data_IF_777215452592
#
_entry.id   IF_777215452592
#
_cell.length_a   1.000
_cell.length_b   1.000
_cell.length_c   1.000
_cell.angle_alpha   90.00
_cell.angle_beta   90.00
_cell.angle_gamma   90.00
#
_symmetry.space_group_name_H-M   'P 1'
#
loop_
_entity.id
_entity.type
_entity.pdbx_description
1 polymer ?
#
# COMPACT_ATOMS: atom_id res chain seq x y z
N UNK A 1 28.28 18.72 -13.71
CA UNK A 1 26.85 19.56 -14.10
C UNK A 1 26.28 19.99 -12.91
N UNK A 2 26.25 21.11 -13.16
CA UNK A 2 25.64 22.17 -12.10
C UNK A 2 23.81 21.81 -12.21
N UNK A 3 23.64 21.30 -10.82
CA UNK A 3 21.92 21.24 -10.65
C UNK A 3 21.69 22.48 -10.83
N UNK A 4 20.41 23.05 -11.27
CA UNK A 4 20.04 24.76 -11.62
C UNK A 4 18.82 24.27 -10.77
N UNK A 5 19.66 25.16 -9.12
CA UNK A 5 18.85 25.27 -8.18
C UNK A 5 17.29 25.98 -8.37
N UNK A 6 17.14 26.57 -8.94
CA UNK A 6 15.61 26.90 -9.24
C UNK A 6 14.50 25.80 -9.89
N UNK A 7 14.88 25.04 -10.91
CA UNK A 7 14.16 23.83 -10.74
C UNK A 7 14.29 23.16 -9.76
N UNK A 8 15.46 23.22 -8.78
CA UNK A 8 14.84 22.40 -7.44
C UNK A 8 13.57 22.72 -6.44
N UNK A 9 13.70 23.62 -6.36
CA UNK A 9 12.86 24.82 -5.84
C UNK A 9 11.29 24.30 -6.81
N UNK A 10 11.42 24.69 -8.16
CA UNK A 10 10.34 24.79 -8.27
C UNK A 10 9.41 23.11 -8.38
N UNK A 11 10.46 22.10 -8.41
CA UNK A 11 9.74 20.76 -8.46
C UNK A 11 9.01 20.67 -6.47
N UNK A 12 10.16 21.15 -5.99
CA UNK A 12 9.89 21.02 -4.58
C UNK A 12 8.15 21.78 -4.15
N UNK A 13 8.02 23.00 -4.93
CA UNK A 13 7.00 23.71 -4.23
C UNK A 13 5.81 23.11 -5.08
N UNK A 14 5.91 22.21 -5.90
CA UNK A 14 4.55 21.47 -7.18
C UNK A 14 4.53 19.97 -6.25
N UNK A 15 5.33 19.61 -6.06
CA UNK A 15 5.05 18.78 -4.72
C UNK A 15 4.47 18.71 -3.55
N UNK A 16 4.96 19.94 -2.84
CA UNK A 16 4.64 20.12 -1.41
C UNK A 16 2.63 20.45 -1.56
N UNK A 17 2.27 21.52 -3.42
CA UNK A 17 1.55 21.67 -3.71
C UNK A 17 0.16 20.68 -3.94
N UNK A 18 0.89 19.69 -4.37
CA UNK A 18 -0.15 18.42 -4.96
C UNK A 18 -0.54 17.62 -3.76
N UNK A 19 0.87 17.64 -2.76
CA UNK A 19 0.19 16.75 -1.59
C UNK A 19 -1.15 17.70 -0.83
N UNK A 20 -0.75 18.48 -0.47
CA UNK A 20 -1.73 19.38 0.07
C UNK A 20 -3.70 19.32 -1.16
N UNK A 21 -3.27 19.24 -2.06
CA UNK A 21 -4.58 19.36 -2.67
C UNK A 21 -5.09 17.93 -2.86
N UNK A 22 -4.21 16.70 -2.47
CA UNK A 22 -4.68 15.20 -2.57
C UNK A 22 -5.18 15.76 -1.00
N UNK A 23 -4.97 16.20 0.01
CA UNK A 23 -5.10 16.02 1.12
C UNK A 23 -6.73 16.37 1.24
N UNK A 24 -6.70 17.96 0.71
CA UNK A 24 -8.27 18.52 0.85
C UNK A 24 -9.34 17.74 0.31
N UNK A 25 -8.68 17.32 -0.89
CA UNK A 25 -9.89 16.84 -1.60
C UNK A 25 -10.26 15.30 -1.06
N UNK A 26 -9.00 14.48 -1.29
CA UNK A 26 -9.56 13.30 -0.37
C UNK A 26 -10.40 13.32 1.14
N UNK A 27 -9.93 14.75 1.82
CA UNK A 27 -10.84 14.85 2.92
C UNK A 27 -12.27 15.06 3.13
N UNK A 28 -12.55 16.07 1.54
CA UNK A 28 -13.93 16.37 1.43
C UNK A 28 -14.58 15.43 0.67
N UNK A 29 -14.07 14.51 0.02
CA UNK A 29 -15.08 13.07 -0.20
C UNK A 29 -14.98 11.98 0.89
N UNK A 30 -14.49 12.13 1.75
CA UNK A 30 -14.41 11.32 2.88
C UNK A 30 -15.73 11.96 3.74
N UNK A 31 -15.50 13.39 3.90
CA UNK A 31 -16.80 13.79 4.39
C UNK A 31 -17.73 13.74 4.01
N UNK A 32 -18.14 13.88 2.76
CA UNK A 32 -19.65 13.61 1.96
C UNK A 32 -19.70 12.08 1.72
N UNK A 33 -18.85 11.49 1.99
CA UNK A 33 -19.31 9.96 2.02
C UNK A 33 -18.74 9.50 2.95
N UNK A 34 -19.08 9.46 4.06
CA UNK A 34 -18.69 8.94 5.70
C UNK A 34 -18.95 7.19 5.41
N UNK A 35 -17.64 6.79 6.12
CA UNK A 35 -17.79 5.12 6.12
C UNK A 35 -18.34 4.24 6.52
N UNK A 36 -19.40 4.82 7.58
CA UNK A 36 -20.81 4.51 8.44
C UNK A 36 -21.67 4.42 7.35
N UNK A 37 -22.04 4.62 6.30
CA UNK A 37 -23.40 4.72 5.30
C UNK A 37 -23.30 3.63 4.57
N UNK A 38 -24.15 2.60 4.47
CA UNK A 38 -24.69 1.64 3.92
C UNK A 38 -25.08 1.96 2.14
N UNK A 39 -24.06 3.50 1.79
CA UNK A 39 -24.70 3.67 0.44
C UNK A 39 -23.70 2.94 -0.62
N UNK A 40 -24.46 3.05 -1.75
CA UNK A 40 -23.41 1.62 -2.83
C UNK A 40 -22.52 2.19 -3.64
N UNK A 41 -21.89 3.34 -2.82
CA UNK A 41 -20.91 4.41 -3.18
C UNK A 41 -19.69 4.40 -1.82
N UNK A 42 -19.16 3.60 -1.69
CA UNK A 42 -17.90 3.86 -1.00
C UNK A 42 -16.58 4.40 -1.95
N UNK A 43 -16.40 5.44 -1.09
CA UNK A 43 -15.15 6.24 -1.82
C UNK A 43 -13.95 4.89 -1.49
N UNK A 44 -13.28 4.93 -2.91
CA UNK A 44 -12.15 4.00 -2.42
C UNK A 44 -11.12 4.85 -2.69
N UNK A 45 -10.95 4.89 -1.42
CA UNK A 45 -8.96 5.18 -0.31
C UNK A 45 -8.24 4.94 -1.56
N UNK A 46 -8.40 3.93 -1.75
CA UNK A 46 -6.72 3.13 -2.26
C UNK A 46 -5.82 3.94 -3.43
N UNK A 47 -6.47 4.60 -4.66
CA UNK A 47 -5.73 5.48 -5.03
C UNK A 47 -5.25 6.58 -4.08
N UNK A 48 -5.78 7.39 -3.58
CA UNK A 48 -5.56 8.31 -2.60
C UNK A 48 -4.39 8.06 -1.41
N UNK A 49 -4.13 7.04 -1.33
CA UNK A 49 -3.15 5.93 -0.09
C UNK A 49 -2.45 6.46 -1.27
N UNK A 50 -2.49 5.65 -2.14
CA UNK A 50 -0.94 4.94 -2.82
C UNK A 50 -0.60 6.57 -3.11
N UNK A 51 -0.93 7.27 -3.93
CA UNK A 51 -0.72 8.81 -4.48
C UNK A 51 0.20 9.19 -3.00
N UNK A 52 -0.56 9.22 -2.04
CA UNK A 52 0.29 9.71 -0.95
C UNK A 52 0.96 9.32 -0.44
N UNK A 53 1.58 8.07 -0.55
CA UNK A 53 2.50 7.14 -0.05
C UNK A 53 3.79 8.01 -1.05
N UNK A 54 3.62 7.98 -2.38
CA UNK A 54 4.50 8.48 -3.02
C UNK A 54 5.19 9.94 -2.82
N UNK A 55 3.81 10.67 -2.36
CA UNK A 55 4.26 11.95 -1.91
C UNK A 55 4.84 12.30 -0.66
N UNK A 56 4.81 10.91 0.18
CA UNK A 56 5.32 11.12 1.24
C UNK A 56 7.06 10.49 1.41
N UNK A 57 7.39 9.61 0.10
CA UNK A 57 8.43 9.26 -0.59
C UNK A 57 9.18 10.07 -0.35
N UNK A 58 8.42 11.15 -1.33
CA UNK A 58 9.43 12.40 -1.85
C UNK A 58 9.97 13.14 -0.78
N UNK A 59 8.99 13.59 0.24
CA UNK A 59 9.15 14.59 1.13
C UNK A 59 10.05 14.20 2.02
N UNK A 60 9.77 12.90 2.61
CA UNK A 60 10.62 12.47 3.95
C UNK A 60 12.06 12.21 3.44
N UNK A 61 12.42 11.79 2.09
CA UNK A 61 13.23 11.55 1.86
C UNK A 61 14.24 12.82 0.94
N UNK A 62 13.14 13.83 1.51
CA UNK A 62 14.20 15.27 0.12
C UNK A 62 15.33 15.66 1.23
N UNK A 63 16.68 15.34 0.42
CA UNK A 63 17.84 15.94 0.98
C UNK A 63 17.83 17.55 1.39
N UNK A 64 18.33 17.53 2.61
CA UNK A 64 18.13 19.21 3.00
C UNK A 64 17.26 20.31 3.19
N UNK A 65 15.74 19.42 2.99
CA UNK A 65 14.77 20.09 2.94
C UNK A 65 14.41 20.27 4.14
N UNK A 66 14.18 20.57 5.55
CA UNK A 66 13.56 20.42 6.60
C UNK A 66 12.18 20.79 6.68
N UNK A 67 12.00 21.49 5.70
CA UNK A 67 10.52 22.06 4.85
C UNK A 67 9.39 20.69 4.81
N UNK A 68 10.07 20.34 4.01
CA UNK A 68 8.82 18.91 3.27
C UNK A 68 9.29 17.98 3.99
N UNK A 69 10.29 17.78 4.89
CA UNK A 69 10.20 16.71 5.63
C UNK A 69 9.27 16.63 7.06
N UNK A 70 8.85 18.15 7.65
CA UNK A 70 8.87 18.32 8.64
C UNK A 70 6.99 18.33 8.09
N UNK A 71 6.30 19.09 7.12
CA UNK A 71 4.74 18.75 6.27
C UNK A 71 4.28 16.96 6.07
N UNK A 72 5.63 16.77 5.67
CA UNK A 72 5.37 15.08 5.32
C UNK A 72 4.84 14.50 7.12
N UNK A 73 5.81 14.85 7.70
CA UNK A 73 5.74 14.59 9.17
C UNK A 73 4.13 14.61 9.53
N UNK A 74 3.45 15.87 9.25
CA UNK A 74 2.65 16.27 9.94
C UNK A 74 0.82 15.52 9.57
N UNK A 75 1.69 15.89 7.67
CA UNK A 75 0.45 14.90 7.17
C UNK A 75 0.38 13.32 6.87
N UNK A 76 1.16 12.45 7.97
CA UNK A 76 1.08 11.46 8.13
C UNK A 76 0.07 10.85 8.90
N UNK A 77 -0.65 12.14 9.58
CA UNK A 77 -1.67 11.76 10.07
C UNK A 77 -2.79 11.63 9.65
N UNK A 78 -2.62 12.62 8.06
CA UNK A 78 -4.14 12.46 7.07
C UNK A 78 -3.99 10.93 6.95
N UNK A 79 -2.64 10.32 6.65
CA UNK A 79 -2.33 8.90 5.74
C UNK A 79 -2.71 7.90 6.47
N UNK A 80 -2.32 8.26 7.73
CA UNK A 80 -3.03 6.97 9.27
C UNK A 80 -4.16 6.60 9.10
N UNK A 81 -4.98 7.59 9.11
CA UNK A 81 -6.63 7.85 9.01
C UNK A 81 -7.31 7.26 7.85
N UNK A 82 -6.11 7.60 6.74
CA UNK A 82 -7.02 6.98 5.38
C UNK A 82 -6.62 5.23 5.59
N UNK A 83 -5.51 4.95 6.03
CA UNK A 83 -5.02 3.59 6.15
C UNK A 83 -6.24 3.10 6.97
N UNK A 84 -6.48 3.73 8.02
CA UNK A 84 -7.57 3.04 8.78
C UNK A 84 -8.98 2.71 8.16
N UNK A 85 -9.11 3.56 7.33
CA UNK A 85 -10.53 3.60 7.07
C UNK A 85 -10.78 2.80 5.77
N UNK A 86 -9.62 2.61 5.11
CA UNK A 86 -9.26 1.67 4.18
C UNK A 86 -9.17 0.17 4.58
N UNK A 87 -8.89 0.03 5.70
CA UNK A 87 -8.78 -1.15 6.65
C UNK A 87 -10.14 -1.63 6.56
N UNK A 88 -10.88 -1.23 7.74
CA UNK A 88 -12.63 -1.25 7.49
C UNK A 88 -13.54 -1.73 6.60
N UNK A 89 -12.92 -0.78 5.34
CA UNK A 89 -13.36 -1.07 3.74
C UNK A 89 -13.21 -2.56 3.51
N UNK A 90 -12.10 -3.18 4.12
CA UNK A 90 -11.46 -4.32 3.30
C UNK A 90 -11.38 -5.60 4.53
N UNK A 91 -12.23 -5.87 5.01
CA UNK A 91 -11.91 -6.35 6.67
C UNK A 91 -13.13 -7.49 5.69
N UNK A 92 -12.94 -8.11 4.55
CA UNK A 92 -13.07 -9.12 3.50
C UNK A 92 -12.57 -10.79 4.03
N UNK A 93 -13.60 -11.36 3.87
CA UNK A 93 -13.36 -12.88 4.30
C UNK A 93 -12.60 -13.28 2.84
N UNK A 94 -11.68 -13.99 2.70
CA UNK A 94 -11.31 -15.21 1.40
C UNK A 94 -12.12 -15.63 1.51
N UNK A 95 -13.17 -16.58 2.61
CA UNK A 95 -14.32 -17.36 2.05
C UNK A 95 -15.14 -17.08 0.73
N UNK A 96 -15.61 -15.55 0.36
CA UNK A 96 -16.09 -15.11 -0.21
C UNK A 96 -15.95 -15.20 -2.15
N UNK A 97 -14.50 -15.54 -1.93
CA UNK A 97 -14.00 -15.98 -3.50
C UNK A 97 -14.70 -17.06 -3.99
N UNK A 98 -14.58 -17.84 -3.37
CA UNK A 98 -14.83 -19.53 -3.58
C UNK A 98 -16.56 -19.58 -4.25
N UNK A 99 -16.91 -18.65 -3.95
CA UNK A 99 -18.57 -18.80 -4.27
C UNK A 99 -19.80 -17.70 -5.75
N UNK A 100 -18.33 -17.37 -6.08
CA UNK A 100 -18.70 -16.56 -7.23
C UNK A 100 -18.90 -16.97 -8.46
N UNK A 101 -19.98 -16.45 -8.71
CA UNK A 101 -20.67 -17.30 -10.40
C UNK A 101 -20.18 -16.61 -11.71
N UNK A 102 -19.03 -15.60 -11.22
CA UNK A 102 -18.45 -15.05 -12.78
C UNK A 102 -16.80 -14.68 -12.63
N UNK A 103 -16.11 -15.45 -13.06
CA UNK A 103 -14.78 -15.72 -12.99
C UNK A 103 -13.88 -13.99 -12.63
N UNK A 104 -14.59 -12.66 -14.02
CA UNK A 104 -14.08 -11.23 -14.30
C UNK A 104 -14.14 -10.75 -12.38
N UNK A 105 -15.38 -11.12 -12.11
CA UNK A 105 -15.75 -10.20 -11.02
C UNK A 105 -14.77 -10.47 -9.68
N UNK A 106 -14.85 -11.67 -9.25
CA UNK A 106 -13.84 -12.55 -8.80
C UNK A 106 -12.73 -11.98 -8.85
N UNK A 107 -11.88 -12.05 -10.01
CA UNK A 107 -10.48 -11.55 -9.83
C UNK A 107 -10.40 -10.20 -9.85
N UNK A 108 -11.30 -9.03 -10.29
CA UNK A 108 -11.03 -7.52 -10.05
C UNK A 108 -10.97 -7.38 -8.71
N UNK A 109 -12.30 -8.12 -7.92
CA UNK A 109 -12.46 -7.78 -6.01
C UNK A 109 -10.78 -8.41 -5.67
N UNK A 110 -10.30 -9.64 -5.65
CA UNK A 110 -8.72 -9.92 -5.66
C UNK A 110 -7.70 -8.97 -5.92
N UNK A 111 -8.06 -8.29 -6.76
CA UNK A 111 -7.11 -7.61 -7.34
C UNK A 111 -6.89 -6.68 -6.47
N UNK A 112 -8.63 -5.64 -6.07
CA UNK A 112 -8.54 -4.57 -5.46
C UNK A 112 -8.14 -4.70 -3.92
N UNK A 113 -8.28 -6.05 -3.57
CA UNK A 113 -8.43 -6.33 -1.88
C UNK A 113 -6.59 -7.01 -2.03
N UNK A 114 -5.80 -7.15 -2.85
CA UNK A 114 -4.60 -7.62 -2.62
C UNK A 114 -3.69 -6.17 -2.94
N UNK A 115 -4.41 -5.38 -3.34
CA UNK A 115 -3.64 -4.29 -3.89
C UNK A 115 -3.50 -3.20 -2.58
N UNK A 116 -4.96 -3.51 -1.83
CA UNK A 116 -5.10 -2.79 -0.78
C UNK A 116 -4.22 -3.48 0.37
N UNK A 117 -4.03 -4.89 0.42
CA UNK A 117 -3.23 -5.29 1.58
C UNK A 117 -1.64 -4.83 1.32
N UNK A 118 -0.97 -4.95 -0.10
CA UNK A 118 0.49 -4.18 -0.19
C UNK A 118 0.73 -2.93 -0.23
N UNK A 119 -0.76 -2.12 -0.38
CA UNK A 119 -0.63 -0.79 0.16
C UNK A 119 -0.44 -0.23 1.48
N UNK A 120 -1.07 -1.43 2.42
CA UNK A 120 -0.73 -1.14 3.40
C UNK A 120 0.19 -1.88 4.10
N UNK A 121 0.89 -2.68 3.78
CA UNK A 121 2.03 -3.37 4.56
C UNK A 121 3.12 -2.02 3.90
N UNK A 122 2.76 -1.36 2.56
CA UNK A 122 4.13 -0.51 2.14
C UNK A 122 4.09 0.94 2.93
N UNK A 123 2.71 1.38 3.87
CA UNK A 123 2.69 2.02 4.72
C UNK A 123 3.41 2.31 5.82
N UNK A 124 2.64 0.62 6.42
CA UNK A 124 3.76 0.46 7.25
C UNK A 124 5.25 0.82 7.64
N UNK A 125 5.50 0.05 5.95
CA UNK A 125 7.48 -0.12 5.98
C UNK A 125 7.76 1.70 5.86
N UNK A 126 6.92 2.12 4.90
CA UNK A 126 7.34 3.57 4.77
C UNK A 126 7.50 4.69 6.54
N UNK A 127 6.72 4.13 7.19
CA UNK A 127 6.51 4.94 8.47
C UNK A 127 7.65 4.74 9.56
N UNK A 128 7.87 2.49 9.30
CA UNK A 128 8.98 1.93 9.64
C UNK A 128 10.01 2.57 9.62
N UNK A 129 11.00 2.83 8.76
CA UNK A 129 11.71 2.84 8.10
C UNK A 129 12.34 4.38 8.39
N UNK A 130 11.22 5.23 7.73
CA UNK A 130 11.59 6.75 8.59
C UNK A 130 12.09 6.82 10.01
N UNK A 131 11.05 6.58 10.68
CA UNK A 131 11.31 6.41 12.38
C UNK A 131 12.29 5.26 12.62
N UNK A 132 12.88 4.76 12.17
CA UNK A 132 14.01 4.08 12.26
C UNK A 132 15.71 4.99 12.33
N UNK A 133 15.49 5.49 11.08
CA UNK A 133 16.08 6.65 10.52
C UNK A 133 16.26 7.89 11.37
N UNK A 134 14.90 8.17 11.55
CA UNK A 134 15.36 9.70 12.41
C UNK A 134 15.51 9.29 13.48
N UNK A 135 15.19 8.27 14.29
CA UNK A 135 15.28 8.30 15.95
C UNK A 135 16.15 6.73 16.23
N UNK A 136 16.53 6.32 15.56
CA UNK A 136 17.17 4.53 15.46
C UNK A 136 16.55 3.70 16.47
N UNK A 137 15.37 3.80 15.74
CA UNK A 137 14.40 2.35 16.57
C UNK A 137 12.98 2.52 15.78
N UNK A 138 12.54 1.67 15.57
CA UNK A 138 11.60 1.18 15.22
C UNK A 138 10.86 0.39 16.36
N UNK A 139 9.26 0.43 16.35
CA UNK A 139 8.58 -0.28 16.98
C UNK A 139 7.35 -1.03 16.10
N UNK A 140 7.35 -2.35 15.55
CA UNK A 140 5.90 -3.09 14.74
C UNK A 140 4.68 -2.37 15.39
N UNK A 141 3.91 -1.55 14.12
CA UNK A 141 2.51 -1.92 15.00
C UNK A 141 2.17 -3.60 15.16
N UNK A 142 0.78 -3.46 15.87
CA UNK A 142 0.16 -4.71 16.02
C UNK A 142 -0.50 -4.73 14.48
N UNK A 143 -0.96 -4.14 13.85
CA UNK A 143 -1.33 -3.61 12.35
C UNK A 143 -0.70 -5.03 11.36
N UNK A 144 0.53 -4.17 11.53
CA UNK A 144 2.25 -4.93 10.52
C UNK A 144 1.73 -6.29 10.79
N UNK A 145 1.84 -6.88 12.17
CA UNK A 145 2.07 -8.09 12.13
C UNK A 145 0.83 -9.39 11.73
N UNK A 146 -0.11 -8.32 11.46
CA UNK A 146 -1.35 -9.33 10.87
C UNK A 146 -1.64 -9.33 9.47
N UNK A 147 -0.58 -8.38 9.03
CA UNK A 147 -0.78 -7.92 7.28
C UNK A 147 -0.47 -8.94 6.46
N UNK A 148 -0.65 -9.39 5.19
CA UNK A 148 -0.06 -10.67 4.33
C UNK A 148 -0.65 -10.33 3.39
N UNK A 149 -0.13 -11.33 2.28
CA UNK A 149 -0.11 -10.92 0.68
C UNK A 149 0.06 -11.86 -0.01
N UNK A 150 -0.61 -12.39 -1.29
CA UNK A 150 0.18 -12.89 -2.21
C UNK A 150 1.55 -13.01 -2.70
N UNK A 151 2.38 -13.85 -2.10
CA UNK A 151 3.96 -13.86 -2.69
C UNK A 151 4.20 -14.10 -3.90
N UNK A 152 3.33 -15.27 -4.87
CA UNK A 152 3.14 -16.34 -6.16
C UNK A 152 3.64 -14.74 -6.77
N UNK A 153 4.56 -14.77 -7.74
CA UNK A 153 4.59 -13.75 -8.76
C UNK A 153 3.91 -14.20 -9.84
N UNK A 154 3.48 -15.71 -10.05
CA UNK A 154 2.64 -15.72 -11.37
C UNK A 154 0.87 -15.61 -11.12
N UNK A 155 0.83 -15.42 -9.56
CA UNK A 155 -0.98 -15.31 -9.27
C UNK A 155 -0.99 -13.36 -9.78
N UNK A 156 -0.11 -12.79 -9.38
CA UNK A 156 0.12 -11.48 -8.85
C UNK A 156 0.57 -10.48 -10.34
N UNK A 157 0.80 -11.35 -10.92
CA UNK A 157 1.34 -10.79 -12.91
C UNK A 157 0.59 -10.74 -13.77
N UNK A 158 -0.33 -12.11 -13.53
CA UNK A 158 -1.88 -12.37 -14.05
C UNK A 158 -2.47 -11.65 -14.61
N UNK A 159 -2.54 -10.88 -16.01
CA UNK A 159 -2.80 -9.69 -17.11
C UNK A 159 -4.45 -9.93 -17.20
N UNK A 160 -5.22 -11.48 -17.11
CA UNK A 160 -6.92 -11.51 -17.53
C UNK A 160 -6.91 -12.51 -16.23
N UNK A 161 -8.43 -12.59 -15.80
CA UNK A 161 -8.90 -13.66 -14.92
C UNK A 161 -8.22 -15.70 -15.67
N UNK A 162 -8.46 -15.36 -16.79
CA UNK A 162 -8.47 -16.68 -17.37
C UNK A 162 -6.47 -16.88 -17.08
N UNK A 163 -5.61 -16.16 -16.96
CA UNK A 163 -3.94 -16.33 -16.15
C UNK A 163 -3.76 -16.61 -15.19
N UNK A 164 -5.14 -15.63 -14.33
CA UNK A 164 -5.07 -15.91 -13.10
C UNK A 164 -5.47 -17.39 -12.76
N UNK A 165 -6.99 -17.80 -12.75
CA UNK A 165 -7.12 -19.16 -12.56
C UNK A 165 -6.23 -20.08 -13.09
N UNK A 166 -5.55 -19.99 -14.22
CA UNK A 166 -4.28 -21.14 -14.74
C UNK A 166 -3.44 -20.97 -13.71
N UNK A 167 -2.58 -20.12 -13.27
CA UNK A 167 -1.78 -19.94 -12.22
C UNK A 167 -2.24 -20.49 -11.04
N UNK A 168 -3.89 -20.13 -10.67
CA UNK A 168 -3.88 -20.97 -9.04
C UNK A 168 -4.01 -22.23 -9.21
N UNK A 169 -4.20 -23.01 -10.57
CA UNK A 169 -4.29 -24.21 -10.83
C UNK A 169 -2.82 -24.64 -10.61
N UNK A 170 -1.84 -24.31 -11.31
CA UNK A 170 -0.03 -24.70 -11.41
C UNK A 170 0.29 -25.00 -10.36
N UNK A 171 0.04 -23.81 -9.50
CA UNK A 171 1.65 -23.84 -8.02
C UNK A 171 0.35 -23.57 -7.00
N UNK A 172 0.71 -23.83 -6.00
CA UNK A 172 0.16 -23.86 -4.73
C UNK A 172 -0.10 -22.60 -4.44
N UNK A 173 -1.14 -21.89 -4.13
CA UNK A 173 -0.99 -20.65 -3.07
C UNK A 173 -0.41 -20.28 -1.90
N UNK A 174 1.14 -19.27 -2.33
CA UNK A 174 1.55 -19.00 -1.44
C UNK A 174 1.12 -17.38 -0.61
N UNK A 175 0.68 -17.69 0.33
CA UNK A 175 -0.28 -16.52 1.29
C UNK A 175 0.80 -15.92 2.49
N UNK A 176 1.85 -14.94 1.90
CA UNK A 176 2.70 -14.49 3.13
C UNK A 176 2.48 -13.95 4.07
N UNK A 177 2.41 -14.26 5.35
CA UNK A 177 1.81 -12.96 6.37
C UNK A 177 3.53 -12.63 7.31
N UNK A 178 3.06 -11.58 7.33
CA UNK A 178 4.47 -10.63 8.00
C UNK A 178 4.82 -10.92 9.55
N UNK A 179 3.89 -11.57 10.14
CA UNK A 179 4.50 -12.35 11.34
C UNK A 179 5.01 -13.49 11.31
N UNK A 180 4.32 -14.33 10.23
CA UNK A 180 5.52 -15.79 10.00
C UNK A 180 6.06 -16.02 8.91
N UNK A 181 6.29 -14.76 8.09
CA UNK A 181 7.20 -14.56 6.90
C UNK A 181 8.77 -15.53 6.73
N UNK A 182 9.20 -15.36 7.64
CA UNK A 182 10.17 -16.39 7.55
C UNK A 182 10.22 -17.84 6.93
N UNK A 183 8.87 -18.38 7.42
CA UNK A 183 8.32 -20.16 7.32
C UNK A 183 7.44 -19.91 6.37
N UNK A 184 6.94 -18.90 5.93
CA UNK A 184 6.07 -19.15 4.57
C UNK A 184 7.12 -18.77 3.09
N UNK A 185 8.57 -17.87 3.39
CA UNK A 185 9.72 -18.36 2.17
C UNK A 185 10.06 -19.30 2.12
N UNK A 186 10.34 -20.38 3.29
CA UNK A 186 11.02 -21.49 3.44
C UNK A 186 10.06 -22.77 1.89
N UNK A 187 9.09 -22.05 2.23
CA UNK A 187 7.87 -22.90 1.75
C UNK A 187 7.65 -22.91 0.18
N UNK A 188 8.32 -21.27 0.16
CA UNK A 188 7.99 -21.20 -1.45
C UNK A 188 9.46 -21.29 -2.23
N UNK A 189 9.20 -21.28 -3.47
CA UNK A 189 10.24 -21.30 -4.59
C UNK A 189 11.19 -20.00 -4.50
N UNK A 190 12.28 -19.74 -4.54
CA UNK A 190 12.80 -18.18 -4.45
C UNK A 190 12.50 -17.67 -6.13
N UNK A 191 12.61 -18.40 -7.28
CA UNK A 191 11.78 -17.84 -8.56
C UNK A 191 10.54 -17.44 -8.18
N UNK A 192 9.64 -17.81 -7.16
CA UNK A 192 7.89 -17.97 -7.17
C UNK A 192 7.59 -16.70 -6.51
N UNK A 193 8.58 -15.74 -5.84
CA UNK A 193 8.64 -14.60 -4.93
C UNK A 193 8.38 -13.63 -5.53
N UNK A 194 7.48 -12.50 -5.60
CA UNK A 194 7.49 -11.69 -6.33
C UNK A 194 8.14 -10.35 -5.97
N UNK A 195 8.45 -9.01 -6.46
CA UNK A 195 8.97 -8.02 -5.82
C UNK A 195 9.18 -7.22 -4.46
N UNK A 196 7.71 -7.57 -4.07
CA UNK A 196 7.70 -7.31 -2.77
C UNK A 196 7.54 -7.83 -1.89
N UNK A 197 7.95 -9.54 -1.62
CA UNK A 197 8.53 -10.46 -0.98
C UNK A 197 10.03 -10.25 -0.89
N UNK A 198 10.71 -10.28 -1.82
CA UNK A 198 11.95 -9.60 -2.36
C UNK A 198 12.68 -8.70 -1.45
N UNK A 199 12.07 -7.30 -1.60
CA UNK A 199 12.10 -6.42 -0.61
C UNK A 199 12.19 -6.00 0.92
N UNK A 200 11.01 -7.27 0.93
CA UNK A 200 10.88 -7.58 2.47
C UNK A 200 12.20 -8.45 3.04
N UNK A 201 12.37 -9.39 2.45
CA UNK A 201 13.16 -10.34 2.46
C UNK A 201 14.59 -9.94 2.44
N UNK A 202 15.10 -8.88 2.40
CA UNK A 202 16.04 -8.29 2.04
C UNK A 202 16.59 -6.98 3.47
N UNK A 203 15.20 -6.18 3.49
CA UNK A 203 15.16 -5.14 4.72
C UNK A 203 15.40 -5.72 5.64
#
# INVERSE_FOLDING_TARGET
MARNSANESLIRSEIARRAELLIEATETAISLTPPSSHSAMNFDLLHAVQAMLIYQCMRLFSTGDIAQQTQAELDAKSLARWVDILQEQTQWSWDNFSSGTQLDFVWKDWVQAESIRRTMIFSELLDGIYTFLRFGWYQPSARMANLGFTGQVAIWEARSPAEWHQARGQKPWVELNISSFHDGIKAAFPDDLDELGIIILTA
#
